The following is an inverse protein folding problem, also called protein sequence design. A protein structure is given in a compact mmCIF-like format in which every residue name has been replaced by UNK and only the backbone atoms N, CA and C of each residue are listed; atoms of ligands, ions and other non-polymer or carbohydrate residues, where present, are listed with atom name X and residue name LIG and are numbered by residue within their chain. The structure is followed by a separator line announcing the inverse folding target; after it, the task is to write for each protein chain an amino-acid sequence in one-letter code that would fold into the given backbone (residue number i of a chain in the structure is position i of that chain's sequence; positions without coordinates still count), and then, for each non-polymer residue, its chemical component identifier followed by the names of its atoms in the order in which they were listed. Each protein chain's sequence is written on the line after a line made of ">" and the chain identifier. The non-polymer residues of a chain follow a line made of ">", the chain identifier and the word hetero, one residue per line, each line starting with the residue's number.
data_IF_620893202559
#
_entry.id   IF_620893202559
#
_cell.length_a   1.000
_cell.length_b   1.000
_cell.length_c   1.000
_cell.angle_alpha   90.00
_cell.angle_beta   90.00
_cell.angle_gamma   90.00
#
_symmetry.space_group_name_H-M   'P 1'
#
loop_
_entity.id
_entity.type
_entity.pdbx_description
1 polymer ?
#
# COMPACT_ATOMS: atom_id res chain seq x y z
N UNK A 1 -48.53 -20.29 -8.70
CA UNK A 1 -48.27 -19.44 -7.79
C UNK A 1 -48.84 -18.10 -7.99
N UNK A 2 -49.51 -17.20 -7.01
CA UNK A 2 -50.13 -15.88 -7.72
C UNK A 2 -49.15 -14.33 -7.94
N UNK A 3 -49.52 -13.57 -8.94
CA UNK A 3 -48.88 -12.71 -8.85
C UNK A 3 -47.86 -12.08 -7.95
N UNK A 4 -48.15 -11.80 -6.29
CA UNK A 4 -47.86 -11.80 -5.42
C UNK A 4 -46.51 -13.05 -5.06
N UNK A 5 -46.28 -13.97 -5.41
CA UNK A 5 -45.50 -15.18 -5.09
C UNK A 5 -44.18 -14.71 -6.03
N UNK A 6 -45.00 -14.10 -7.52
CA UNK A 6 -43.54 -14.27 -8.17
C UNK A 6 -43.11 -12.82 -7.92
N UNK A 7 -43.46 -12.15 -7.56
CA UNK A 7 -43.50 -10.41 -6.84
C UNK A 7 -42.00 -10.96 -6.42
N UNK A 8 -42.67 -11.15 -4.88
CA UNK A 8 -41.29 -12.24 -3.81
C UNK A 8 -40.17 -12.44 -4.20
N UNK A 9 -40.27 -13.86 -5.21
CA UNK A 9 -39.40 -14.65 -5.70
C UNK A 9 -38.26 -13.96 -6.47
N UNK A 10 -38.88 -12.80 -7.38
CA UNK A 10 -38.23 -11.80 -8.00
C UNK A 10 -37.28 -10.45 -7.23
N UNK A 11 -38.00 -10.68 -6.00
CA UNK A 11 -37.20 -9.05 -4.86
C UNK A 11 -36.59 -10.36 -3.88
N UNK A 12 -36.20 -11.60 -3.84
CA UNK A 12 -35.36 -12.03 -3.07
C UNK A 12 -34.67 -12.62 -3.95
N UNK A 13 -34.42 -13.15 -5.81
CA UNK A 13 -32.95 -13.55 -6.73
C UNK A 13 -32.67 -11.84 -6.70
N UNK A 14 -33.18 -10.66 -7.01
CA UNK A 14 -32.58 -9.98 -7.04
C UNK A 14 -31.94 -8.95 -5.73
N UNK A 15 -32.01 -9.39 -4.16
CA UNK A 15 -31.88 -8.76 -3.30
C UNK A 15 -30.24 -9.53 -2.86
N UNK A 16 -30.34 -11.18 -3.54
CA UNK A 16 -29.28 -12.33 -3.37
C UNK A 16 -28.05 -11.87 -4.11
N UNK A 17 -28.53 -11.56 -5.17
CA UNK A 17 -27.45 -10.68 -6.84
C UNK A 17 -26.62 -9.81 -6.10
N UNK A 18 -27.11 -8.58 -5.26
CA UNK A 18 -27.09 -7.56 -5.03
C UNK A 18 -25.91 -8.06 -3.60
N UNK A 19 -26.09 -9.00 -3.01
CA UNK A 19 -25.38 -9.13 -1.50
C UNK A 19 -24.13 -9.91 -2.41
N UNK A 20 -24.47 -10.83 -3.44
CA UNK A 20 -23.43 -11.54 -3.83
C UNK A 20 -22.27 -10.18 -4.78
N UNK A 21 -23.14 -9.35 -5.45
CA UNK A 21 -22.11 -8.91 -6.52
C UNK A 21 -21.75 -7.33 -5.74
N UNK A 22 -21.86 -6.96 -4.05
CA UNK A 22 -21.27 -6.46 -3.47
C UNK A 22 -19.95 -6.45 -3.18
N UNK A 23 -19.07 -5.15 -3.87
CA UNK A 23 -17.44 -5.27 -3.82
C UNK A 23 -17.29 -5.83 -2.26
N UNK A 24 -16.68 -7.02 -1.65
CA UNK A 24 -15.63 -6.86 -0.53
C UNK A 24 -15.14 -5.58 -0.26
N UNK A 25 -16.14 -4.64 0.72
CA UNK A 25 -15.33 -3.15 1.09
C UNK A 25 -13.72 -3.17 1.39
N UNK A 26 -13.50 -2.37 0.84
CA UNK A 26 -12.09 -1.83 1.19
C UNK A 26 -11.55 -2.03 2.81
N UNK A 27 -10.83 -2.61 3.62
CA UNK A 27 -10.44 -3.40 4.56
C UNK A 27 -9.72 -1.72 5.64
N UNK A 28 -9.77 -0.49 4.41
CA UNK A 28 -9.05 0.78 5.10
C UNK A 28 -9.87 1.85 4.20
N UNK A 29 -9.92 3.39 4.78
CA UNK A 29 -10.27 3.74 4.53
C UNK A 29 -10.05 5.07 3.72
N UNK A 30 -8.74 5.37 3.99
CA UNK A 30 -7.72 6.17 2.90
C UNK A 30 -6.55 5.67 2.76
N UNK A 31 -5.92 6.60 1.83
CA UNK A 31 -4.36 5.82 1.71
C UNK A 31 -3.40 6.94 2.40
N UNK A 32 -2.44 6.52 3.38
CA UNK A 32 -1.23 7.48 3.98
C UNK A 32 -0.01 7.79 2.76
N UNK A 33 0.26 8.76 1.78
CA UNK A 33 1.31 8.77 1.34
C UNK A 33 2.31 9.64 2.14
N UNK A 34 3.45 9.10 2.55
CA UNK A 34 4.14 9.91 3.63
C UNK A 34 5.34 9.90 3.04
N UNK A 35 6.24 10.92 2.95
CA UNK A 35 7.60 10.96 2.82
C UNK A 35 8.30 12.05 4.30
N UNK A 36 10.11 11.33 4.36
CA UNK A 36 10.59 11.50 5.20
C UNK A 36 11.94 12.66 4.59
N UNK A 37 12.23 13.58 5.41
CA UNK A 37 13.31 13.98 5.08
C UNK A 37 14.84 13.74 5.62
N UNK A 38 15.25 12.95 5.03
CA UNK A 38 16.87 11.89 5.07
C UNK A 38 17.28 12.66 6.53
N UNK A 39 18.08 14.20 6.06
CA UNK A 39 18.34 14.52 6.96
C UNK A 39 18.30 14.72 8.66
N UNK A 40 16.80 15.10 8.94
CA UNK A 40 15.80 14.60 9.91
C UNK A 40 15.86 13.50 10.65
N UNK A 41 16.00 12.79 9.62
CA UNK A 41 15.43 11.02 9.76
C UNK A 41 16.68 10.54 10.78
N UNK A 42 17.92 10.85 9.62
CA UNK A 42 18.91 10.36 9.99
C UNK A 42 19.33 11.03 11.67
N UNK A 43 19.15 12.42 11.94
CA UNK A 43 19.83 13.19 13.04
C UNK A 43 18.79 12.89 14.08
N UNK A 44 17.46 12.61 14.17
CA UNK A 44 16.68 12.27 15.44
C UNK A 44 16.27 10.84 15.58
N UNK A 45 16.67 9.83 14.67
CA UNK A 45 15.91 8.01 15.26
C UNK A 45 17.42 7.75 15.67
N UNK A 46 17.16 6.53 16.26
CA UNK A 46 18.00 6.36 17.36
C UNK A 46 19.26 5.19 16.15
N UNK A 47 18.34 4.56 15.65
CA UNK A 47 19.80 4.19 14.37
C UNK A 47 20.33 5.18 13.40
N UNK A 48 21.50 5.24 13.79
CA UNK A 48 22.14 5.94 13.44
C UNK A 48 22.44 5.71 11.48
N UNK A 49 22.21 6.97 10.71
CA UNK A 49 22.61 6.10 9.25
C UNK A 49 23.86 5.68 9.19
N UNK A 50 23.92 4.83 7.91
CA UNK A 50 25.43 4.25 7.23
C UNK A 50 26.10 5.22 6.60
N UNK A 51 25.10 5.69 5.61
CA UNK A 51 25.56 6.38 4.30
C UNK A 51 25.08 7.99 4.68
N UNK A 52 25.89 9.17 4.17
CA UNK A 52 25.74 9.96 3.98
C UNK A 52 24.20 10.79 3.46
N UNK A 53 23.00 11.26 4.51
CA UNK A 53 21.90 12.06 3.80
C UNK A 53 22.02 12.54 2.76
N UNK A 54 20.54 12.42 2.24
CA UNK A 54 20.56 13.39 0.69
C UNK A 54 20.05 14.48 1.42
N UNK A 55 19.54 15.75 0.76
CA UNK A 55 19.10 16.91 1.53
C UNK A 55 18.12 16.97 0.93
N UNK A 56 16.85 16.33 0.85
CA UNK A 56 15.56 15.81 0.07
C UNK A 56 14.35 14.51 0.81
N UNK A 57 13.85 15.12 0.54
CA UNK A 57 12.56 14.06 0.63
C UNK A 57 12.53 13.02 -0.07
N UNK A 58 12.48 11.91 0.31
CA UNK A 58 11.92 10.81 0.09
C UNK A 58 10.85 9.82 0.59
N UNK A 59 10.47 8.99 -0.07
CA UNK A 59 8.71 8.07 0.33
C UNK A 59 9.12 7.91 1.74
N UNK A 60 8.76 7.76 2.77
CA UNK A 60 8.53 7.05 4.14
C UNK A 60 7.42 5.87 3.94
N UNK A 61 6.41 5.76 3.55
CA UNK A 61 5.34 4.33 3.19
C UNK A 61 4.54 5.08 2.81
N UNK A 62 3.54 3.94 1.95
CA UNK A 62 2.50 4.52 1.39
C UNK A 62 1.45 3.26 2.25
N UNK A 63 0.08 4.28 2.94
CA UNK A 63 0.22 3.13 4.42
C UNK A 63 -2.16 2.81 3.80
N UNK A 64 -2.55 2.13 3.69
CA UNK A 64 -4.23 2.27 4.32
C UNK A 64 -4.03 2.35 5.62
N UNK A 65 -5.01 2.98 5.65
CA UNK A 65 -5.44 3.83 7.33
C UNK A 65 -6.68 3.96 7.28
N UNK A 66 -7.33 3.88 8.54
CA UNK A 66 -9.12 4.01 9.05
C UNK A 66 -9.23 5.59 9.54
N UNK A 67 -9.75 5.71 9.28
CA UNK A 67 -10.41 7.06 9.96
C UNK A 67 -10.48 7.19 11.66
N UNK A 68 -11.46 5.76 11.99
CA UNK A 68 -11.18 6.11 13.19
C UNK A 68 -10.67 4.76 13.70
N UNK A 69 -10.15 4.11 14.59
CA UNK A 69 -9.18 2.89 15.71
C UNK A 69 -7.93 2.77 14.59
N UNK A 70 -7.26 1.70 14.75
CA UNK A 70 -5.94 1.53 14.73
C UNK A 70 -5.77 0.95 12.79
N UNK A 71 -5.06 1.60 12.39
CA UNK A 71 -4.45 1.26 10.68
C UNK A 71 -4.58 -0.45 10.77
N UNK A 72 -4.96 -0.74 9.47
CA UNK A 72 -4.46 -2.37 9.30
C UNK A 72 -3.39 -2.79 9.25
N UNK A 73 -3.07 -3.74 9.73
CA UNK A 73 -1.08 -3.99 9.28
C UNK A 73 -1.14 -5.56 9.50
N UNK A 74 -0.35 -5.77 8.63
CA UNK A 74 -0.26 -7.12 8.27
C UNK A 74 -1.39 -7.96 7.99
N UNK A 75 -1.83 -7.73 6.70
CA UNK A 75 -2.99 -8.50 6.40
C UNK A 75 -2.72 -9.87 5.60
N UNK A 76 -3.99 -10.44 5.51
CA UNK A 76 -3.81 -11.73 4.44
C UNK A 76 -3.07 -11.83 3.29
N UNK A 77 -2.54 -12.50 2.84
CA UNK A 77 -2.26 -12.04 0.96
C UNK A 77 -2.70 -13.19 0.81
N UNK A 78 -3.22 -13.08 -0.71
CA UNK A 78 -3.78 -14.00 -2.12
C UNK A 78 -3.04 -14.55 -2.18
N UNK A 79 -2.66 -16.09 -1.79
CA UNK A 79 -1.70 -17.18 -2.53
C UNK A 79 -1.12 -16.63 -3.81
N UNK A 80 -2.02 -16.07 -4.92
CA UNK A 80 -1.21 -15.64 -6.24
C UNK A 80 -0.62 -14.34 -6.08
N UNK A 81 -0.64 -13.94 -5.27
CA UNK A 81 0.97 -12.57 -5.25
C UNK A 81 1.81 -12.90 -5.46
N UNK A 82 2.77 -12.34 -6.33
CA UNK A 82 4.21 -12.30 -6.40
C UNK A 82 4.90 -12.17 -5.23
N UNK A 83 5.79 -12.98 -4.91
CA UNK A 83 6.19 -13.06 -3.78
C UNK A 83 7.74 -12.40 -3.72
N UNK A 84 8.53 -12.13 -5.12
CA UNK A 84 9.26 -11.23 -5.28
C UNK A 84 9.15 -9.88 -5.57
N UNK A 85 9.94 -8.83 -5.69
CA UNK A 85 10.20 -7.81 -5.70
C UNK A 85 10.37 -7.63 -7.38
N UNK A 86 9.92 -7.30 -8.28
CA UNK A 86 10.18 -7.01 -9.89
C UNK A 86 11.57 -5.96 -10.35
N UNK A 87 12.66 -6.99 -10.41
CA UNK A 87 14.18 -5.94 -10.93
C UNK A 87 13.94 -5.01 -11.28
N UNK A 88 13.28 -4.47 -12.16
CA UNK A 88 12.69 -3.48 -13.40
C UNK A 88 12.61 -2.27 -12.35
N UNK A 89 11.89 -2.10 -10.79
CA UNK A 89 11.29 -1.46 -10.27
C UNK A 89 12.67 -1.03 -9.35
N UNK A 90 13.30 -1.85 -9.01
CA UNK A 90 14.45 -1.58 -8.19
C UNK A 90 15.35 -0.20 -8.32
N UNK A 91 15.87 -0.14 -9.24
CA UNK A 91 16.73 1.17 -9.36
C UNK A 91 15.68 2.43 -9.35
N UNK A 92 14.56 2.38 -9.58
CA UNK A 92 13.78 3.67 -9.62
C UNK A 92 13.16 3.96 -7.27
N UNK A 93 13.36 2.35 -7.02
CA UNK A 93 12.75 2.83 -5.49
C UNK A 93 14.37 2.34 -4.66
N UNK A 94 15.40 2.38 -5.09
CA UNK A 94 16.95 2.72 -4.62
C UNK A 94 16.74 4.61 -4.35
N UNK A 95 16.24 5.58 -5.21
CA UNK A 95 16.17 6.55 -5.33
C UNK A 95 15.33 7.17 -4.53
N UNK A 96 13.75 6.61 -4.96
CA UNK A 96 12.95 7.84 -4.25
C UNK A 96 12.14 7.32 -2.22
N UNK A 97 12.55 5.56 -2.33
CA UNK A 97 12.23 5.07 -1.51
C UNK A 97 13.73 4.15 -0.62
N UNK A 98 14.72 5.02 -0.72
CA UNK A 98 16.09 4.15 0.22
C UNK A 98 15.46 4.16 1.18
N UNK A 99 16.09 2.43 2.16
CA UNK A 99 16.57 2.22 3.53
C UNK A 99 17.81 3.71 3.81
N UNK A 100 16.98 4.88 4.54
CA UNK A 100 18.19 5.48 4.59
C UNK A 100 18.78 5.31 5.83
N UNK A 101 18.70 3.90 6.62
CA UNK A 101 19.56 3.37 7.88
C UNK A 101 20.67 2.89 7.26
N UNK A 102 20.30 2.18 6.14
CA UNK A 102 20.91 0.91 5.28
C UNK A 102 20.94 1.14 4.26
N UNK A 103 21.74 1.67 3.60
CA UNK A 103 21.56 1.53 1.63
C UNK A 103 22.17 -0.09 1.39
N UNK A 104 22.69 -0.75 1.91
CA UNK A 104 22.81 -2.24 2.08
C UNK A 104 21.86 -3.01 1.80
N UNK A 105 20.37 -2.59 2.47
CA UNK A 105 19.51 -3.18 2.92
C UNK A 105 18.16 -2.81 2.41
N UNK A 106 18.21 -2.39 1.34
CA UNK A 106 17.05 -2.02 0.54
C UNK A 106 15.75 -2.46 0.23
N UNK A 107 15.81 -4.15 -0.10
CA UNK A 107 15.30 -5.06 -0.70
C UNK A 107 14.43 -5.82 0.66
N UNK A 108 15.23 -6.07 1.73
CA UNK A 108 14.71 -6.42 2.68
C UNK A 108 13.77 -5.26 3.84
N UNK A 109 14.17 -3.85 3.60
CA UNK A 109 13.43 -3.15 4.26
C UNK A 109 12.28 -2.80 3.39
N UNK A 110 12.07 -3.11 1.66
CA UNK A 110 10.58 -3.24 0.98
C UNK A 110 9.89 -4.07 1.51
N UNK A 111 10.50 -5.24 1.83
CA UNK A 111 9.69 -6.52 1.89
C UNK A 111 8.94 -6.13 3.53
N UNK A 112 9.33 -5.98 4.44
CA UNK A 112 8.98 -5.29 5.49
C UNK A 112 7.94 -4.80 5.33
N UNK A 113 7.94 -3.26 4.46
CA UNK A 113 6.90 -2.11 4.11
C UNK A 113 5.70 -2.66 3.62
N UNK A 114 5.76 -3.24 2.46
CA UNK A 114 5.02 -4.19 1.81
C UNK A 114 4.35 -5.46 2.81
N UNK A 115 4.62 -6.74 3.68
CA UNK A 115 4.10 -7.40 4.45
C UNK A 115 3.44 -6.09 5.22
N UNK A 116 3.99 -5.57 6.07
CA UNK A 116 3.10 -4.84 7.40
C UNK A 116 1.95 -3.67 6.95
N UNK A 117 2.46 -3.36 5.40
CA UNK A 117 1.67 -2.08 4.79
C UNK A 117 0.80 -2.43 3.58
N UNK A 118 1.27 -2.97 2.72
CA UNK A 118 0.66 -3.03 1.37
C UNK A 118 -0.24 -4.12 1.49
N UNK A 119 0.15 -5.62 2.02
CA UNK A 119 -0.93 -6.58 2.22
C UNK A 119 -2.24 -6.19 2.22
N UNK A 120 -2.65 -5.08 3.01
CA UNK A 120 -3.75 -4.31 3.50
C UNK A 120 -4.42 -3.23 2.52
N UNK A 121 -3.97 -2.95 1.42
CA UNK A 121 -4.43 -1.77 0.13
C UNK A 121 -5.06 -2.61 -0.74
N UNK A 122 -5.54 -4.21 -0.55
CA UNK A 122 -6.91 -4.85 -1.11
C UNK A 122 -7.97 -4.06 -1.51
N UNK A 123 -8.91 -3.99 -2.23
CA UNK A 123 -8.47 -4.01 -3.62
C UNK A 123 -8.04 -3.09 -4.27
N UNK A 124 -8.04 -1.87 -3.81
CA UNK A 124 -6.58 -1.02 -4.85
C UNK A 124 -5.55 -1.24 -5.07
N UNK A 125 -5.11 -1.91 -3.94
CA UNK A 125 -3.47 -2.57 -4.02
C UNK A 125 -3.45 -4.14 -4.36
N UNK A 126 -3.35 -4.89 -5.78
CA UNK A 126 -3.44 -5.94 -5.83
C UNK A 126 -2.71 -6.61 -5.28
N UNK A 127 -1.34 -6.65 -5.70
CA UNK A 127 -0.43 -7.09 -5.37
C UNK A 127 1.25 -6.56 -4.80
N UNK A 128 2.34 -6.86 -4.47
CA UNK A 128 3.16 -6.31 -4.05
C UNK A 128 4.06 -5.70 -5.60
N UNK A 129 4.10 -5.93 -6.78
CA UNK A 129 4.48 -4.89 -7.13
C UNK A 129 3.93 -4.05 -8.29
N UNK A 130 1.98 -3.81 -8.02
CA UNK A 130 1.26 -3.17 -8.37
C UNK A 130 1.80 -1.79 -6.75
N UNK A 131 1.97 -2.09 -5.77
CA UNK A 131 1.86 -1.69 -4.30
C UNK A 131 3.74 -0.55 -4.70
N UNK A 132 4.46 -1.07 -5.30
CA UNK A 132 5.53 -0.34 -5.40
C UNK A 132 5.51 0.89 -6.79
N UNK A 133 4.35 -0.19 -7.51
CA UNK A 133 4.70 0.68 -9.00
C UNK A 133 3.48 1.83 -8.20
N UNK A 134 2.40 1.73 -8.01
CA UNK A 134 2.12 2.68 -6.82
C UNK A 134 3.02 3.94 -6.31
N UNK A 135 3.75 3.86 -5.51
CA UNK A 135 4.56 4.22 -5.11
C UNK A 135 5.53 5.33 -5.73
N UNK A 136 6.01 5.00 -6.81
CA UNK A 136 6.53 5.03 -8.04
C UNK A 136 5.68 6.28 -8.62
N UNK A 137 4.30 5.68 -9.16
CA UNK A 137 3.88 6.38 -9.76
C UNK A 137 3.47 7.96 -8.91
N UNK A 138 2.72 7.44 -7.94
CA UNK A 138 2.67 8.74 -7.05
C UNK A 138 4.04 10.07 -6.61
N UNK A 139 5.15 9.44 -6.30
CA UNK A 139 5.97 9.97 -6.47
C UNK A 139 6.89 11.01 -7.23
N UNK A 140 6.84 10.18 -8.83
CA UNK A 140 7.49 10.61 -9.97
C UNK A 140 6.17 11.47 -10.90
N UNK A 141 5.22 10.16 -11.42
CA UNK A 141 4.03 10.87 -12.26
C UNK A 141 3.64 11.88 -11.91
N UNK A 142 2.82 11.54 -10.78
CA UNK A 142 2.12 12.41 -10.09
C UNK A 142 2.40 13.82 -9.53
N UNK A 143 3.95 13.59 -9.56
CA UNK A 143 4.79 14.66 -8.78
C UNK A 143 4.36 15.23 -7.69
N UNK A 144 3.84 14.33 -6.39
CA UNK A 144 3.64 14.08 -5.20
C UNK A 144 5.06 14.54 -4.42
N UNK A 145 6.07 14.40 -4.71
CA UNK A 145 7.47 14.82 -4.45
C UNK A 145 6.94 16.20 -3.26
N UNK A 146 7.51 16.26 -2.44
CA UNK A 146 7.25 17.30 -1.47
C UNK A 146 8.55 18.69 -1.31
N UNK A 147 9.57 17.96 -2.58
CA UNK A 147 10.45 18.47 -2.49
C UNK A 147 10.52 19.82 -4.15
#
# INVERSE_FOLDING_TARGET
>A
MGITGMIYMVTMLFSLIVLILSPSAAKYDYLQFTQQYQPAACKFHHTPCKDPPDKLFTVHGLWPSNFNGPDPENCKVKPTASQTIDTSLKPQLEIIWPNVFNRADHESFWQKQWDKHGTCGSPTIIDKNHYFETVIRMYITEKQNVS
#
